data_IF_364700839997
#
_entry.id   IF_364700839997
#
_cell.length_a   1.000
_cell.length_b   1.000
_cell.length_c   1.000
_cell.angle_alpha   90.00
_cell.angle_beta   90.00
_cell.angle_gamma   90.00
#
_symmetry.space_group_name_H-M   'P 1'
#
loop_
_entity.id
_entity.type
_entity.pdbx_description
1 polymer ?
#
# COMPACT_ATOMS: atom_id res chain seq x y z
N UNK A 1 -6.05 -64.66 -4.60
CA UNK A 1 -6.55 -64.57 -5.95
C UNK A 1 -5.73 -63.77 -6.59
N UNK A 2 -4.68 -63.94 -7.68
CA UNK A 2 -3.43 -63.53 -8.50
C UNK A 2 -4.22 -62.59 -9.27
N UNK A 3 -3.67 -61.52 -9.18
CA UNK A 3 -3.95 -60.14 -9.89
C UNK A 3 -3.56 -60.13 -11.19
N UNK A 4 -4.91 -59.73 -11.96
CA UNK A 4 -4.59 -60.22 -13.52
C UNK A 4 -3.08 -59.55 -14.41
N UNK A 5 -2.91 -59.55 -15.43
CA UNK A 5 -1.50 -58.96 -16.17
C UNK A 5 -2.17 -57.54 -16.41
N UNK A 6 -2.86 -57.74 -16.75
CA UNK A 6 -3.13 -56.43 -16.85
C UNK A 6 -3.63 -55.16 -15.44
N UNK A 7 -3.63 -55.97 -14.67
CA UNK A 7 -3.56 -54.91 -13.30
C UNK A 7 -2.49 -54.89 -12.96
N UNK A 8 -1.62 -55.85 -12.87
CA UNK A 8 0.04 -55.52 -12.24
C UNK A 8 0.92 -54.62 -13.57
N UNK A 9 0.35 -54.74 -14.68
CA UNK A 9 0.96 -53.76 -15.39
C UNK A 9 0.39 -52.09 -15.17
N UNK A 10 -0.75 -51.91 -15.14
CA UNK A 10 -1.22 -50.47 -14.87
C UNK A 10 -1.13 -50.22 -13.52
N UNK A 11 -0.61 -50.97 -12.23
CA UNK A 11 0.22 -50.64 -10.98
C UNK A 11 1.47 -50.40 -11.30
N UNK A 12 2.24 -50.65 -11.90
CA UNK A 12 3.64 -50.84 -12.72
C UNK A 12 3.41 -49.07 -13.55
N UNK A 13 2.56 -48.86 -14.00
CA UNK A 13 2.92 -47.65 -14.76
C UNK A 13 1.98 -46.52 -13.77
N UNK A 14 0.95 -46.67 -12.53
CA UNK A 14 0.98 -45.81 -11.70
C UNK A 14 1.69 -45.27 -10.68
N UNK A 15 2.77 -46.52 -10.23
CA UNK A 15 3.98 -46.28 -9.62
C UNK A 15 4.87 -45.62 -10.21
N UNK A 16 5.49 -45.88 -11.43
CA UNK A 16 5.94 -44.64 -12.36
C UNK A 16 5.81 -43.53 -12.25
N UNK A 17 4.31 -43.81 -12.46
CA UNK A 17 3.71 -41.82 -12.43
C UNK A 17 4.09 -41.26 -10.88
N UNK A 18 3.65 -41.74 -9.91
CA UNK A 18 3.81 -41.38 -8.50
C UNK A 18 5.43 -41.24 -8.33
N UNK A 19 6.44 -42.05 -8.71
CA UNK A 19 7.96 -41.68 -8.83
C UNK A 19 8.36 -40.24 -9.18
N UNK A 20 7.77 -39.99 -10.53
CA UNK A 20 7.62 -39.15 -11.39
C UNK A 20 7.56 -37.83 -10.70
N UNK A 21 6.04 -37.82 -10.45
CA UNK A 21 5.95 -36.74 -9.51
C UNK A 21 6.78 -36.11 -8.17
N UNK A 22 6.64 -37.30 -7.51
CA UNK A 22 7.53 -36.76 -6.25
C UNK A 22 8.84 -36.38 -6.66
N UNK A 23 9.59 -36.75 -7.59
CA UNK A 23 10.92 -36.25 -8.50
C UNK A 23 10.51 -35.23 -8.61
N UNK A 24 9.89 -34.61 -9.05
CA UNK A 24 9.18 -33.39 -9.76
C UNK A 24 9.09 -32.39 -8.71
N UNK A 25 8.31 -32.62 -7.91
CA UNK A 25 8.50 -32.14 -6.17
C UNK A 25 9.51 -31.88 -5.82
N UNK A 26 10.63 -32.98 -5.51
CA UNK A 26 11.55 -32.43 -4.97
C UNK A 26 12.65 -31.71 -5.72
N UNK A 27 12.35 -31.49 -6.94
CA UNK A 27 12.82 -30.64 -7.97
C UNK A 27 12.62 -29.11 -7.33
N UNK A 28 11.08 -28.62 -8.11
CA UNK A 28 10.17 -27.60 -7.20
C UNK A 28 10.95 -27.36 -6.03
N UNK A 29 11.10 -27.66 -4.68
CA UNK A 29 11.17 -27.77 -3.69
C UNK A 29 12.88 -27.14 -3.68
N UNK A 30 13.40 -27.36 -4.08
CA UNK A 30 15.00 -27.10 -5.05
C UNK A 30 15.22 -25.63 -5.52
N UNK A 31 14.29 -25.76 -5.72
CA UNK A 31 13.86 -24.11 -7.13
C UNK A 31 14.38 -24.41 -8.53
N UNK A 32 14.51 -25.89 -8.52
CA UNK A 32 14.95 -26.09 -10.36
C UNK A 32 13.54 -26.59 -10.62
N UNK A 33 12.95 -25.25 -11.13
CA UNK A 33 11.62 -25.46 -12.21
C UNK A 33 11.44 -26.31 -13.18
N UNK A 34 12.84 -25.91 -14.28
CA UNK A 34 13.08 -26.55 -15.27
C UNK A 34 12.66 -28.25 -15.45
N UNK A 35 13.46 -28.77 -14.24
CA UNK A 35 13.33 -30.13 -14.04
C UNK A 35 12.11 -30.63 -14.20
N UNK A 36 11.60 -29.28 -12.71
CA UNK A 36 10.14 -29.87 -12.14
C UNK A 36 9.45 -30.13 -13.40
N UNK A 37 9.28 -29.05 -13.89
CA UNK A 37 8.20 -29.09 -15.45
C UNK A 37 8.53 -30.04 -16.20
N UNK A 38 9.38 -30.33 -16.16
CA UNK A 38 10.20 -31.81 -17.22
C UNK A 38 9.47 -33.07 -16.68
N UNK A 39 9.66 -33.29 -15.17
CA UNK A 39 9.26 -33.96 -14.39
C UNK A 39 7.38 -34.38 -14.84
N UNK A 40 7.05 -33.61 -14.88
CA UNK A 40 5.41 -33.29 -15.06
C UNK A 40 4.73 -34.17 -16.31
N UNK A 41 5.45 -33.27 -17.47
CA UNK A 41 5.55 -33.84 -18.55
C UNK A 41 5.66 -35.35 -18.67
N UNK A 42 6.88 -35.62 -18.60
CA UNK A 42 7.01 -37.31 -18.10
C UNK A 42 6.09 -38.32 -17.47
N UNK A 43 5.27 -37.45 -16.98
CA UNK A 43 3.99 -38.11 -16.33
C UNK A 43 2.68 -38.66 -17.17
N UNK A 44 2.85 -38.09 -18.02
CA UNK A 44 1.73 -37.98 -19.10
C UNK A 44 1.68 -39.62 -19.99
N UNK A 45 2.81 -39.98 -20.36
CA UNK A 45 2.90 -41.73 -20.70
C UNK A 45 2.48 -42.34 -19.56
N UNK A 46 2.95 -42.44 -19.06
CA UNK A 46 2.77 -43.49 -17.83
C UNK A 46 1.17 -43.55 -17.72
N UNK A 47 0.52 -42.51 -17.23
CA UNK A 47 -0.85 -42.32 -16.98
C UNK A 47 -1.06 -42.77 -18.15
N UNK A 48 -1.66 -42.29 -19.45
CA UNK A 48 -2.08 -43.33 -20.28
C UNK A 48 -2.36 -44.55 -20.43
N UNK A 49 -0.90 -44.94 -20.36
CA UNK A 49 -0.97 -46.75 -19.99
C UNK A 49 -1.61 -47.32 -19.35
N UNK A 50 -1.09 -46.69 -17.98
CA UNK A 50 -1.83 -46.43 -16.55
C UNK A 50 -3.45 -47.16 -16.70
N UNK A 51 -4.06 -45.97 -17.35
CA UNK A 51 -5.82 -46.18 -17.98
C UNK A 51 -6.56 -47.03 -19.02
N UNK A 52 -5.36 -47.25 -19.89
CA UNK A 52 -5.65 -48.16 -20.74
C UNK A 52 -5.77 -49.87 -19.94
N UNK A 53 -4.55 -50.05 -19.42
CA UNK A 53 -4.41 -51.14 -19.02
C UNK A 53 -5.33 -51.40 -17.56
N UNK A 54 -6.07 -50.23 -16.90
CA UNK A 54 -6.75 -50.79 -15.87
C UNK A 54 -8.23 -50.36 -15.93
N UNK A 55 -8.42 -50.36 -17.40
CA UNK A 55 -9.52 -50.71 -18.01
C UNK A 55 -10.68 -51.59 -16.93
N UNK A 56 -11.50 -50.49 -16.45
CA UNK A 56 -12.70 -51.46 -15.60
C UNK A 56 -12.51 -51.29 -14.28
N UNK A 57 -10.97 -50.66 -13.72
CA UNK A 57 -11.21 -50.84 -12.11
C UNK A 57 -11.10 -49.04 -12.22
N UNK A 58 -12.12 -49.30 -10.73
CA UNK A 58 -12.68 -47.53 -10.68
C UNK A 58 -11.68 -46.81 -9.88
N UNK A 59 -10.65 -47.69 -8.93
CA UNK A 59 -10.07 -47.72 -7.92
C UNK A 59 -8.34 -47.09 -8.68
N UNK A 60 -7.89 -47.88 -9.10
CA UNK A 60 -6.71 -47.45 -10.28
C UNK A 60 -7.40 -45.96 -11.08
N UNK A 61 -8.64 -45.74 -11.91
CA UNK A 61 -8.84 -44.79 -12.52
C UNK A 61 -8.96 -43.64 -12.04
N UNK A 62 -9.51 -43.52 -10.63
CA UNK A 62 -9.89 -42.72 -9.53
C UNK A 62 -8.65 -42.25 -9.52
N UNK A 63 -7.53 -42.64 -8.93
CA UNK A 63 -5.98 -42.54 -8.73
C UNK A 63 -5.54 -41.60 -9.69
N UNK A 64 -5.59 -42.34 -10.65
CA UNK A 64 -5.00 -41.58 -12.08
C UNK A 64 -5.81 -40.41 -12.07
N UNK A 65 -6.80 -40.03 -12.19
CA UNK A 65 -7.59 -39.08 -12.40
C UNK A 65 -7.21 -37.76 -11.31
N UNK A 66 -6.96 -38.04 -9.67
CA UNK A 66 -6.55 -37.41 -8.76
C UNK A 66 -5.25 -36.98 -9.04
N UNK A 67 -3.94 -38.06 -9.88
CA UNK A 67 -2.42 -37.63 -10.01
C UNK A 67 -2.56 -36.98 -10.81
N UNK A 68 -3.18 -36.77 -12.26
CA UNK A 68 -3.58 -35.94 -14.05
C UNK A 68 -3.76 -35.13 -13.04
N UNK A 69 -4.82 -34.78 -12.06
CA UNK A 69 -4.93 -32.93 -11.81
C UNK A 69 -3.87 -32.38 -11.21
N UNK A 70 -3.16 -33.14 -10.03
CA UNK A 70 -2.21 -32.77 -9.17
C UNK A 70 -0.82 -32.48 -10.47
N UNK A 71 -0.69 -33.31 -11.21
CA UNK A 71 0.34 -33.25 -12.44
C UNK A 71 -0.18 -31.78 -13.20
N UNK A 72 -1.04 -31.52 -13.88
CA UNK A 72 -1.64 -30.52 -14.11
C UNK A 72 -1.69 -29.35 -13.80
N UNK A 73 -1.72 -29.03 -11.55
CA UNK A 73 -1.28 -28.36 -11.14
C UNK A 73 0.20 -27.52 -10.86
N UNK A 74 0.88 -28.59 -10.59
CA UNK A 74 2.49 -28.32 -10.07
C UNK A 74 3.07 -27.99 -11.82
N UNK A 75 2.52 -28.37 -13.17
CA UNK A 75 3.29 -27.94 -14.50
C UNK A 75 2.92 -26.39 -14.39
N UNK A 76 1.87 -26.32 -14.08
CA UNK A 76 1.09 -24.50 -13.88
C UNK A 76 1.65 -23.92 -13.13
N UNK A 77 2.34 -23.98 -12.15
CA UNK A 77 2.78 -23.41 -10.77
C UNK A 77 4.67 -23.31 -11.27
N UNK A 78 5.21 -24.41 -11.65
CA UNK A 78 6.40 -24.51 -12.54
C UNK A 78 6.57 -23.32 -13.57
N UNK A 79 5.27 -23.88 -14.37
CA UNK A 79 5.67 -22.80 -15.56
C UNK A 79 5.54 -21.17 -14.97
N UNK A 80 4.75 -20.96 -14.25
CA UNK A 80 4.22 -19.72 -13.68
C UNK A 80 5.97 -19.17 -13.19
N UNK A 81 6.86 -20.20 -12.06
CA UNK A 81 8.04 -19.72 -11.98
C UNK A 81 9.16 -19.73 -13.02
N UNK A 82 8.96 -20.18 -13.70
CA UNK A 82 9.54 -20.20 -14.81
C UNK A 82 9.65 -18.95 -15.40
N UNK A 83 8.16 -18.74 -16.28
CA UNK A 83 8.02 -17.14 -16.61
C UNK A 83 8.50 -16.17 -16.10
N UNK A 84 8.65 -16.44 -14.93
CA UNK A 84 9.13 -15.21 -13.51
C UNK A 84 10.32 -15.11 -13.95
N UNK A 85 10.93 -15.93 -13.74
CA UNK A 85 12.88 -16.05 -13.86
C UNK A 85 13.27 -15.34 -14.88
N UNK A 86 12.58 -15.78 -16.06
CA UNK A 86 12.69 -15.08 -17.45
C UNK A 86 12.52 -14.16 -17.52
N UNK A 87 11.44 -13.46 -16.86
CA UNK A 87 11.29 -11.61 -16.82
C UNK A 87 12.14 -11.34 -15.83
N UNK A 88 12.57 -11.75 -14.75
CA UNK A 88 13.84 -11.36 -13.75
C UNK A 88 15.38 -11.32 -15.10
N UNK A 89 15.47 -12.09 -15.49
CA UNK A 89 16.88 -12.45 -16.34
C UNK A 89 16.63 -11.50 -17.35
N UNK A 90 15.62 -11.45 -18.10
CA UNK A 90 15.09 -10.42 -18.76
C UNK A 90 15.51 -8.44 -18.26
N UNK A 91 15.12 -8.36 -16.88
CA UNK A 91 15.17 -7.16 -16.31
C UNK A 91 16.43 -6.71 -16.05
N UNK A 92 17.04 -7.63 -15.42
CA UNK A 92 18.51 -7.25 -15.05
C UNK A 92 19.57 -7.01 -16.34
N UNK A 93 19.05 -7.85 -17.73
CA UNK A 93 19.85 -7.95 -18.68
C UNK A 93 19.37 -6.44 -19.19
N UNK A 94 18.26 -6.12 -18.81
CA UNK A 94 17.77 -4.56 -19.43
C UNK A 94 18.26 -3.32 -18.74
N UNK A 95 18.51 -3.36 -17.26
CA UNK A 95 19.38 -2.70 -16.37
C UNK A 95 20.67 -2.75 -16.01
N UNK A 96 21.39 -3.40 -16.58
CA UNK A 96 22.97 -3.83 -15.83
C UNK A 96 23.19 -3.45 -17.54
N UNK A 97 23.16 -3.75 -18.91
CA UNK A 97 23.83 -3.30 -20.03
C UNK A 97 23.23 -2.38 -21.32
N UNK A 98 22.62 -2.43 -20.50
CA UNK A 98 21.49 -0.50 -21.36
C UNK A 98 22.14 0.75 -21.10
N UNK A 99 22.08 1.46 -21.42
CA UNK A 99 22.20 2.57 -21.10
C UNK A 99 21.21 3.72 -21.17
N UNK A 100 20.15 3.06 -22.22
CA UNK A 100 18.78 3.57 -22.26
C UNK A 100 18.15 2.16 -22.29
N UNK A 101 17.55 2.27 -21.35
CA UNK A 101 16.15 1.22 -21.42
C UNK A 101 15.26 1.11 -22.45
N UNK A 102 15.26 0.40 -23.70
CA UNK A 102 14.39 0.07 -24.57
C UNK A 102 12.72 -0.48 -23.98
N UNK A 103 11.92 0.24 -24.33
CA UNK A 103 10.29 0.56 -23.88
C UNK A 103 10.05 -1.02 -24.61
N UNK A 104 10.33 -1.57 -25.70
CA UNK A 104 10.02 -2.65 -26.05
C UNK A 104 10.31 -3.86 -25.15
N UNK A 105 11.67 -3.88 -25.07
CA UNK A 105 11.94 -5.21 -24.05
C UNK A 105 11.09 -4.74 -22.47
N UNK A 106 10.75 -3.78 -22.04
CA UNK A 106 10.26 -3.73 -20.75
C UNK A 106 8.55 -3.98 -20.88
N UNK A 107 8.10 -4.08 -21.80
CA UNK A 107 6.73 -4.72 -22.02
C UNK A 107 7.04 -6.05 -22.07
N UNK A 108 7.98 -6.37 -23.22
CA UNK A 108 8.40 -7.97 -23.03
C UNK A 108 8.36 -8.22 -21.58
N UNK A 109 9.20 -8.15 -20.32
CA UNK A 109 9.44 -8.08 -19.23
C UNK A 109 8.18 -8.09 -18.42
N UNK A 110 7.07 -7.35 -18.90
CA UNK A 110 5.80 -7.05 -17.82
C UNK A 110 4.99 -8.09 -18.69
N UNK A 111 5.24 -8.64 -19.62
CA UNK A 111 4.11 -9.73 -20.25
C UNK A 111 4.86 -10.81 -19.88
N UNK A 112 6.09 -10.92 -19.35
CA UNK A 112 6.35 -12.42 -18.81
C UNK A 112 6.02 -12.34 -17.30
N UNK A 113 6.18 -11.66 -16.83
CA UNK A 113 5.08 -11.25 -15.50
C UNK A 113 3.73 -11.54 -15.23
N UNK A 114 2.89 -11.39 -16.14
CA UNK A 114 1.81 -11.16 -16.79
C UNK A 114 1.48 -12.57 -16.84
N UNK A 115 2.29 -13.39 -17.88
CA UNK A 115 2.02 -15.06 -18.04
C UNK A 115 1.81 -15.83 -16.64
N UNK A 116 3.45 -15.14 -16.03
CA UNK A 116 3.76 -15.92 -14.14
C UNK A 116 2.52 -15.63 -13.49
N UNK A 117 1.78 -14.67 -13.55
CA UNK A 117 0.08 -14.36 -12.95
C UNK A 117 -0.71 -15.04 -13.18
N UNK A 118 -1.10 -15.32 -14.85
CA UNK A 118 -1.99 -16.17 -15.62
C UNK A 118 -1.84 -17.75 -14.96
N UNK A 119 -0.72 -18.01 -15.30
CA UNK A 119 -0.32 -19.41 -14.53
C UNK A 119 -0.44 -20.12 -13.42
N UNK A 120 -0.26 -18.84 -12.27
CA UNK A 120 -0.18 -18.87 -10.75
C UNK A 120 -2.00 -18.89 -10.19
N UNK A 121 -3.06 -18.29 -10.99
CA UNK A 121 -4.09 -17.83 -10.91
C UNK A 121 -4.73 -18.77 -10.01
N UNK A 122 -5.64 -18.76 -8.92
CA UNK A 122 -6.22 -19.52 -8.24
C UNK A 122 -5.22 -21.11 -8.30
N UNK A 123 -4.34 -20.61 -8.45
CA UNK A 123 -3.40 -22.21 -8.08
C UNK A 123 -2.59 -22.25 -6.76
N UNK A 124 -1.57 -20.96 -7.55
CA UNK A 124 -0.80 -20.15 -6.13
C UNK A 124 -0.49 -19.33 -5.94
N UNK A 125 -1.69 -18.26 -4.98
CA UNK A 125 -1.73 -17.16 -4.58
C UNK A 125 -0.06 -16.31 -4.35
N UNK A 126 0.51 -17.41 -3.78
CA UNK A 126 2.07 -16.49 -3.34
C UNK A 126 2.83 -16.37 -5.08
N UNK A 127 3.14 -17.14 -5.77
CA UNK A 127 3.54 -16.61 -6.88
C UNK A 127 3.11 -15.68 -7.25
N UNK A 128 1.43 -16.12 -7.88
CA UNK A 128 1.15 -14.36 -7.89
C UNK A 128 1.49 -13.29 -7.59
N UNK A 129 0.95 -13.16 -6.35
CA UNK A 129 0.87 -11.95 -5.27
C UNK A 129 3.33 -11.55 -5.57
N UNK A 130 3.79 -12.13 -5.72
CA UNK A 130 5.28 -12.09 -6.55
C UNK A 130 5.34 -11.56 -7.54
N UNK A 131 4.59 -12.43 -8.16
CA UNK A 131 4.91 -11.57 -9.69
C UNK A 131 3.66 -9.98 -10.00
N UNK A 132 3.17 -9.78 -9.30
CA UNK A 132 2.70 -8.59 -9.08
C UNK A 132 2.95 -7.62 -8.66
N UNK A 133 4.40 -8.06 -7.69
CA UNK A 133 5.14 -7.06 -6.82
C UNK A 133 6.13 -7.04 -8.01
N UNK A 134 6.54 -7.64 -9.14
CA UNK A 134 7.52 -7.64 -9.72
C UNK A 134 6.84 -6.58 -10.99
N UNK A 135 6.04 -6.66 -11.36
CA UNK A 135 5.61 -5.82 -12.04
C UNK A 135 5.07 -4.23 -11.31
N UNK A 136 5.17 -4.44 -10.24
CA UNK A 136 4.73 -3.28 -9.29
C UNK A 136 6.64 -2.06 -9.27
N UNK A 137 7.34 -3.69 -9.38
CA UNK A 137 8.81 -3.00 -9.75
C UNK A 137 9.33 -2.31 -11.09
N UNK A 138 9.10 -2.75 -12.00
CA UNK A 138 9.47 -2.05 -13.13
C UNK A 138 8.18 -0.91 -13.07
N UNK A 139 7.07 -0.86 -13.40
CA UNK A 139 6.06 0.66 -13.13
C UNK A 139 7.15 1.50 -12.04
N UNK A 140 7.43 1.05 -11.01
CA UNK A 140 8.51 2.04 -9.71
C UNK A 140 9.73 2.68 -10.56
N UNK A 141 10.63 1.74 -10.55
CA UNK A 141 11.95 2.18 -10.84
C UNK A 141 11.87 1.75 -12.33
N UNK A 142 11.90 1.59 -13.33
CA UNK A 142 12.47 1.53 -14.91
C UNK A 142 11.19 2.87 -15.18
N UNK A 143 10.11 2.67 -15.18
CA UNK A 143 8.66 3.80 -15.94
C UNK A 143 8.22 4.74 -15.19
N UNK A 144 9.07 4.93 -14.05
CA UNK A 144 8.70 5.74 -13.10
C UNK A 144 7.22 6.35 -12.60
N UNK A 145 6.05 5.44 -13.30
CA UNK A 145 5.04 5.31 -13.10
C UNK A 145 4.24 5.31 -11.75
N UNK A 146 4.38 6.06 -11.16
CA UNK A 146 3.86 5.43 -9.37
C UNK A 146 2.47 5.26 -9.52
N UNK A 147 1.71 5.54 -10.33
CA UNK A 147 0.01 5.37 -9.86
C UNK A 147 -0.33 3.86 -10.09
N UNK A 148 0.29 3.40 -11.42
CA UNK A 148 0.05 2.08 -11.62
C UNK A 148 0.87 1.30 -11.04
N UNK A 149 2.31 1.65 -10.14
CA UNK A 149 3.16 0.89 -9.26
C UNK A 149 2.33 0.81 -7.89
N UNK A 150 1.37 1.86 -7.18
CA UNK A 150 0.74 1.54 -6.36
C UNK A 150 -0.15 0.19 -6.24
N UNK A 151 -1.15 0.35 -7.58
CA UNK A 151 -2.09 -0.68 -8.08
C UNK A 151 -1.80 -1.93 -7.48
N UNK A 152 -0.14 -2.22 -8.85
CA UNK A 152 0.23 -3.88 -8.10
C UNK A 152 1.04 -4.05 -7.12
N UNK A 153 1.73 -3.06 -5.88
CA UNK A 153 1.60 -3.34 -5.05
C UNK A 153 0.50 -3.93 -4.16
N UNK A 154 -0.75 -3.08 -4.12
CA UNK A 154 -1.55 -2.89 -3.26
C UNK A 154 -2.53 -4.43 -3.82
N UNK A 155 -2.39 -4.95 -5.38
CA UNK A 155 -3.01 -6.16 -5.54
C UNK A 155 -2.06 -7.56 -4.77
N UNK A 156 -0.78 -7.26 -4.67
CA UNK A 156 0.16 -8.31 -3.96
C UNK A 156 -0.30 -8.45 -2.48
N UNK A 157 -0.19 -7.37 -1.73
CA UNK A 157 -0.50 -7.48 -0.07
C UNK A 157 -1.99 -7.66 -0.06
N UNK A 158 -3.11 -7.65 -1.23
CA UNK A 158 -4.60 -8.15 -0.88
C UNK A 158 -4.41 -9.59 -0.95
N UNK A 159 -3.55 -10.39 -2.21
CA UNK A 159 -3.83 -12.05 -2.13
C UNK A 159 -2.68 -11.99 -0.68
N UNK A 160 -1.70 -11.49 -0.19
CA UNK A 160 -1.04 -11.84 0.60
C UNK A 160 -2.07 -12.03 2.47
N UNK A 161 -2.87 -11.20 2.51
CA UNK A 161 -3.84 -11.03 3.04
C UNK A 161 -5.28 -12.13 3.04
N UNK A 162 -5.57 -12.45 1.82
CA UNK A 162 -6.52 -13.43 1.64
C UNK A 162 -5.77 -15.03 1.99
N UNK A 163 -4.25 -14.97 2.17
CA UNK A 163 -3.71 -16.40 2.38
C UNK A 163 -3.52 -16.15 4.25
N UNK A 164 -4.45 -15.95 4.99
CA UNK A 164 -4.57 -15.80 6.55
C UNK A 164 -4.95 -17.37 6.61
N UNK A 165 -4.09 -17.59 7.58
CA UNK A 165 -3.34 -17.45 8.79
C UNK A 165 -1.75 -17.20 8.47
N UNK A 166 -1.64 -17.55 7.63
CA UNK A 166 0.13 -17.51 6.51
C UNK A 166 0.71 -15.97 6.85
N UNK A 167 1.65 -15.90 7.26
CA UNK A 167 2.59 -14.57 7.65
C UNK A 167 3.31 -14.67 6.59
N UNK A 168 3.87 -13.45 5.85
CA UNK A 168 4.59 -12.64 4.82
C UNK A 168 5.57 -11.97 4.99
N UNK A 169 5.63 -11.13 6.83
CA UNK A 169 6.27 -10.27 6.95
C UNK A 169 7.57 -9.76 6.67
N UNK A 170 8.19 -11.17 6.85
CA UNK A 170 10.03 -11.75 6.21
C UNK A 170 10.33 -12.06 5.27
N UNK A 171 9.20 -11.93 4.24
CA UNK A 171 9.62 -12.18 2.35
C UNK A 171 9.27 -10.87 1.90
N UNK A 172 10.94 -10.80 1.66
CA UNK A 172 11.52 -9.54 0.69
C UNK A 172 10.61 -8.79 0.22
N UNK A 173 9.65 -9.75 -0.93
CA UNK A 173 8.67 -9.15 -2.33
C UNK A 173 7.51 -8.76 -1.01
N UNK A 174 7.43 -9.20 -0.22
CA UNK A 174 6.09 -8.41 1.27
C UNK A 174 6.58 -6.88 1.47
N UNK A 175 7.69 -7.28 2.28
CA UNK A 175 8.60 -5.87 2.80
C UNK A 175 8.86 -4.63 1.90
N UNK A 176 9.10 -5.33 0.55
CA UNK A 176 9.36 -4.53 -0.77
C UNK A 176 7.77 -3.29 -0.97
N UNK A 177 6.82 -4.61 -1.00
CA UNK A 177 5.42 -3.84 -1.26
C UNK A 177 5.16 -2.96 -0.22
N UNK A 178 5.13 -3.70 1.00
CA UNK A 178 4.53 -2.63 2.34
C UNK A 178 5.53 -1.13 1.95
N UNK A 179 6.60 -1.20 2.32
CA UNK A 179 7.57 0.13 2.20
C UNK A 179 7.48 1.01 1.15
N UNK A 180 6.88 0.19 -0.32
CA UNK A 180 6.86 1.31 -0.92
C UNK A 180 5.68 2.15 -1.19
N UNK A 181 4.60 1.23 -0.62
CA UNK A 181 3.23 1.82 -0.53
C UNK A 181 3.14 2.75 0.66
N UNK A 182 3.75 2.67 1.96
CA UNK A 182 3.73 3.32 2.79
C UNK A 182 4.96 4.81 2.08
N UNK A 183 5.87 4.50 1.56
CA UNK A 183 6.44 6.22 0.93
C UNK A 183 5.78 6.79 0.25
N UNK A 184 4.70 5.57 -0.55
CA UNK A 184 3.54 6.89 -1.80
C UNK A 184 2.67 7.58 -0.92
N UNK A 185 2.05 6.85 0.46
CA UNK A 185 1.44 7.58 1.22
C UNK A 185 1.72 8.80 1.56
N UNK A 186 3.52 8.53 2.73
CA UNK A 186 3.97 9.76 3.42
C UNK A 186 3.89 10.55 1.94
N UNK A 187 4.55 10.57 0.70
CA UNK A 187 4.72 11.74 -0.58
C UNK A 187 3.23 12.18 -0.97
N UNK A 188 2.33 11.52 -0.73
CA UNK A 188 0.69 12.54 -0.48
C UNK A 188 0.47 13.26 0.16
N UNK A 189 0.66 12.77 2.01
CA UNK A 189 0.59 13.40 2.69
C UNK A 189 1.90 14.94 2.87
N UNK A 190 3.06 14.41 2.30
CA UNK A 190 3.81 15.75 2.28
C UNK A 190 2.91 16.65 0.95
N UNK A 191 2.85 16.51 -0.24
CA UNK A 191 2.17 17.01 -0.76
C UNK A 191 1.05 17.63 -0.80
N UNK A 192 -0.02 17.13 0.24
CA UNK A 192 -1.00 17.96 0.65
C UNK A 192 -0.94 19.13 1.66
N UNK A 193 -0.03 18.50 2.91
CA UNK A 193 0.53 19.76 3.64
C UNK A 193 1.36 20.63 2.68
N UNK A 194 1.95 20.69 1.64
CA UNK A 194 2.68 22.30 0.74
C UNK A 194 1.74 22.58 0.35
N UNK A 195 0.58 22.14 -0.49
CA UNK A 195 -0.08 22.79 -1.06
C UNK A 195 -0.89 23.46 -0.19
N UNK A 196 -1.37 23.13 1.08
CA UNK A 196 -2.18 23.45 2.16
C UNK A 196 -1.31 24.80 2.71
N UNK A 197 -0.01 24.38 3.45
CA UNK A 197 0.89 25.83 3.42
C UNK A 197 1.08 27.26 2.32
N UNK A 198 1.75 26.63 1.53
CA UNK A 198 1.04 27.65 0.24
C UNK A 198 -0.34 28.43 0.12
N UNK A 199 -0.99 27.65 0.22
CA UNK A 199 -2.58 28.66 0.17
C UNK A 199 -1.96 29.26 1.31
N UNK A 200 -1.92 29.04 2.62
CA UNK A 200 -1.88 29.66 4.03
C UNK A 200 -0.79 30.86 3.65
N UNK A 201 0.02 30.62 3.28
CA UNK A 201 1.05 31.67 2.95
C UNK A 201 0.64 32.83 2.09
N UNK A 202 -0.06 32.75 1.16
CA UNK A 202 -1.00 33.47 -0.09
C UNK A 202 -2.48 34.41 1.15
N UNK A 203 -3.05 33.36 1.52
CA UNK A 203 -3.76 33.89 2.58
C UNK A 203 -3.19 35.10 3.32
N UNK A 204 -2.08 34.56 4.15
CA UNK A 204 -1.44 35.30 5.23
C UNK A 204 -0.61 37.05 4.48
N UNK A 205 -0.14 36.79 3.03
CA UNK A 205 -0.25 38.24 2.50
C UNK A 205 -1.20 38.96 2.25
N UNK A 206 -2.36 38.26 1.86
CA UNK A 206 -3.13 38.75 1.43
C UNK A 206 -3.99 40.30 2.92
N UNK A 207 -3.85 39.17 4.02
CA UNK A 207 -4.19 39.70 5.54
C UNK A 207 -3.22 40.49 6.00
N UNK A 208 -1.86 40.88 5.63
CA UNK A 208 -0.86 41.08 5.84
C UNK A 208 -1.38 42.74 6.70
N UNK A 209 -1.78 43.65 6.51
CA UNK A 209 -2.18 44.80 7.06
C UNK A 209 -2.98 44.77 8.31
N UNK A 210 -3.56 43.64 8.50
CA UNK A 210 -4.21 43.52 9.37
C UNK A 210 -3.68 42.63 10.54
N UNK A 211 -2.89 41.58 10.15
CA UNK A 211 -2.34 41.34 11.19
C UNK A 211 -0.60 42.17 11.71
N UNK A 212 -0.37 42.89 10.80
CA UNK A 212 0.95 44.08 11.03
C UNK A 212 -0.26 44.91 12.18
N UNK A 213 -1.34 45.07 12.67
CA UNK A 213 -2.44 46.43 12.67
C UNK A 213 -2.48 45.14 14.26
N UNK A 214 -2.84 44.20 14.40
CA UNK A 214 -3.30 42.97 15.24
C UNK A 214 -1.85 43.21 16.12
N UNK A 215 -0.68 42.86 15.36
CA UNK A 215 0.84 42.91 16.08
C UNK A 215 0.90 44.04 16.29
N UNK A 216 0.73 45.09 16.27
CA UNK A 216 1.29 46.96 16.50
C UNK A 216 0.02 47.07 17.95
N UNK A 217 -1.14 46.36 17.66
CA UNK A 217 -2.42 46.86 18.64
C UNK A 217 -1.49 45.84 20.00
N UNK A 218 -1.32 44.60 19.41
CA UNK A 218 -0.46 43.76 20.65
C UNK A 218 0.35 44.12 21.43
N UNK A 219 1.17 45.50 20.90
CA UNK A 219 2.60 45.84 21.35
C UNK A 219 2.20 46.70 22.28
N UNK A 220 1.78 47.53 21.87
CA UNK A 220 1.28 49.16 21.93
C UNK A 220 0.34 49.39 23.35
N UNK A 221 -1.07 48.40 23.22
CA UNK A 221 -1.97 48.31 24.12
C UNK A 221 -2.02 47.32 25.28
N UNK A 222 -2.63 48.06 26.27
CA UNK A 222 -2.53 47.10 27.49
C UNK A 222 -3.18 45.85 27.67
N UNK A 223 -3.58 44.90 28.33
CA UNK A 223 -4.06 43.89 28.30
C UNK A 223 -5.54 43.92 28.04
N UNK A 224 -6.27 44.66 28.84
CA UNK A 224 -7.85 44.40 28.52
C UNK A 224 -8.15 45.82 27.01
N UNK A 225 -7.34 46.76 26.68
CA UNK A 225 -7.75 47.59 25.89
C UNK A 225 -7.10 46.70 24.24
N UNK A 226 -6.35 45.71 24.62
CA UNK A 226 -6.16 44.48 23.51
C UNK A 226 -7.33 44.08 23.23
N UNK A 227 -8.00 43.50 24.49
CA UNK A 227 -9.11 42.35 24.19
C UNK A 227 -10.07 43.20 23.95
N UNK A 228 -10.48 44.58 24.39
CA UNK A 228 -11.62 45.64 23.86
C UNK A 228 -11.36 45.46 22.04
N UNK A 229 -9.83 45.49 21.51
CA UNK A 229 -9.73 46.07 20.38
C UNK A 229 -10.31 44.86 19.19
N UNK A 230 -9.65 43.65 19.89
CA UNK A 230 -9.98 42.49 19.27
C UNK A 230 -11.25 41.79 18.86
N UNK A 231 -12.63 41.91 19.93
CA UNK A 231 -13.67 42.08 19.79
C UNK A 231 -14.23 42.72 19.38
N UNK A 232 -13.98 44.21 19.19
CA UNK A 232 -14.60 45.19 18.23
C UNK A 232 -14.45 45.57 16.78
N UNK A 233 -13.01 44.58 16.83
CA UNK A 233 -12.20 44.91 15.49
C UNK A 233 -12.97 43.94 14.51
N UNK A 234 -13.02 42.54 15.31
CA UNK A 234 -12.64 40.98 14.41
C UNK A 234 -13.94 40.12 15.60
N UNK A 235 -15.11 40.56 15.46
CA UNK A 235 -15.99 39.87 16.52
C UNK A 235 -15.78 38.25 16.08
N UNK A 236 -16.49 37.68 17.52
CA UNK A 236 -16.27 36.05 17.14
C UNK A 236 -17.57 36.13 16.15
N UNK A 237 -17.23 34.95 15.17
CA UNK A 237 -18.59 34.82 14.29
C UNK A 237 -19.73 34.26 15.00
N UNK A 238 -19.28 33.12 16.15
CA UNK A 238 -20.59 32.57 16.72
C UNK A 238 -21.06 33.73 17.19
N UNK A 239 -22.84 33.83 16.98
CA UNK A 239 -22.98 35.55 17.91
C UNK A 239 -23.58 34.98 19.33
N UNK A 240 -23.32 33.67 19.89
CA UNK A 240 -23.19 34.04 21.14
C UNK A 240 -22.17 34.06 21.83
N UNK A 241 -21.11 34.30 21.54
CA UNK A 241 -19.79 34.87 22.33
C UNK A 241 -19.79 36.03 22.43
N UNK A 242 -19.45 36.96 23.46
CA UNK A 242 -19.73 37.93 24.06
C UNK A 242 -18.46 37.94 24.78
N UNK A 243 -17.83 39.20 25.31
CA UNK A 243 -16.60 39.30 26.19
C UNK A 243 -17.40 39.78 27.53
N UNK A 244 -16.70 39.18 28.36
CA UNK A 244 -16.92 39.38 29.94
C UNK A 244 -17.20 40.61 30.11
N UNK A 245 -18.67 40.81 30.78
CA UNK A 245 -18.51 42.48 31.42
C UNK A 245 -17.73 43.16 33.02
N UNK A 246 -17.10 41.88 33.19
CA UNK A 246 -16.09 41.90 34.54
C UNK A 246 -14.65 41.60 34.24
N UNK A 247 -14.38 41.39 32.68
CA UNK A 247 -12.76 41.81 32.38
C UNK A 247 -11.78 42.04 33.13
N UNK A 248 -11.98 43.34 33.77
CA UNK A 248 -11.20 43.76 34.24
C UNK A 248 -10.74 43.46 35.53
N UNK A 249 -11.99 42.84 35.79
CA UNK A 249 -11.43 42.26 37.79
C UNK A 249 -11.09 40.78 37.26
N UNK A 250 -11.31 40.20 36.72
CA UNK A 250 -10.68 38.72 36.21
C UNK A 250 -9.82 38.49 35.16
N UNK A 251 -8.74 39.36 34.72
CA UNK A 251 -8.18 39.50 33.41
C UNK A 251 -7.89 37.93 33.04
N UNK A 252 -7.62 37.22 33.70
CA UNK A 252 -6.67 35.39 33.53
C UNK A 252 -8.15 34.65 32.62
N UNK A 253 -9.55 35.20 33.37
CA UNK A 253 -10.41 34.36 33.35
C UNK A 253 -10.47 34.98 31.93
N UNK A 254 -10.75 35.97 31.59
CA UNK A 254 -11.16 36.82 30.36
C UNK A 254 -10.49 36.58 29.15
N UNK A 255 -9.17 36.47 29.42
CA UNK A 255 -8.21 35.75 28.01
C UNK A 255 -8.37 34.51 27.83
N UNK A 256 -8.28 33.66 28.95
CA UNK A 256 -8.89 32.37 29.06
C UNK A 256 -10.43 31.75 28.01
N UNK A 257 -10.96 32.83 28.20
CA UNK A 257 -12.44 33.07 27.02
C UNK A 257 -12.35 33.40 26.28
N UNK A 258 -11.42 34.47 26.05
CA UNK A 258 -11.18 34.98 24.42
C UNK A 258 -10.39 33.85 23.86
N UNK A 259 -9.52 33.22 24.14
CA UNK A 259 -9.13 31.61 23.27
C UNK A 259 -9.35 30.80 22.83
N UNK A 260 -10.77 30.71 24.21
CA UNK A 260 -11.68 29.51 23.79
C UNK A 260 -12.58 30.05 22.30
N UNK A 261 -13.21 31.64 22.25
CA UNK A 261 -13.95 32.10 21.27
C UNK A 261 -13.27 32.32 20.10
N UNK A 262 -11.99 32.44 20.48
CA UNK A 262 -10.75 32.66 19.01
C UNK A 262 -10.47 31.31 18.48
N UNK A 263 -10.60 30.63 19.25
CA UNK A 263 -9.81 28.65 19.39
C UNK A 263 -10.22 28.15 17.27
N UNK A 264 -9.03 27.96 16.77
CA UNK A 264 -9.19 27.36 15.53
C UNK A 264 -10.38 26.61 15.05
N UNK A 265 -10.68 25.78 15.74
CA UNK A 265 -11.79 24.26 15.96
C UNK A 265 -12.94 25.02 15.85
N UNK A 266 -12.99 26.34 16.25
CA UNK A 266 -14.54 27.57 16.32
C UNK A 266 -14.51 27.80 15.05
N UNK A 267 -13.43 28.09 13.87
CA UNK A 267 -13.07 28.98 13.22
C UNK A 267 -14.53 28.26 11.87
N UNK A 268 -14.84 27.56 11.90
CA UNK A 268 -15.72 27.13 10.62
C UNK A 268 -15.53 27.57 9.69
N UNK A 269 -14.12 27.02 8.86
CA UNK A 269 -13.36 27.78 7.48
C UNK A 269 -14.40 27.35 6.15
N UNK A 270 -15.85 26.22 6.40
CA UNK A 270 -16.80 26.18 5.24
C UNK A 270 -17.71 27.00 5.84
N UNK A 271 -18.21 27.74 6.66
CA UNK A 271 -19.08 28.64 6.62
C UNK A 271 -18.18 30.08 6.88
N UNK A 272 -16.98 30.30 7.27
CA UNK A 272 -16.59 31.89 7.55
C UNK A 272 -15.38 31.79 6.49
N UNK A 273 -15.13 31.04 5.75
CA UNK A 273 -13.94 30.90 4.51
C UNK A 273 -12.53 30.83 5.61
N UNK A 274 -12.10 30.82 4.50
CA UNK A 274 -9.82 29.92 4.76
C UNK A 274 -9.64 31.39 5.48
N UNK A 275 -9.73 32.72 5.11
CA UNK A 275 -9.25 33.85 5.70
C UNK A 275 -9.15 34.27 7.08
N UNK A 276 -10.30 33.99 7.89
CA UNK A 276 -11.04 33.94 9.22
C UNK A 276 -10.32 32.78 9.88
N UNK A 277 -10.29 31.89 9.28
CA UNK A 277 -9.17 31.07 10.28
C UNK A 277 -8.16 31.24 10.09
N UNK A 278 -7.36 31.56 9.39
CA UNK A 278 -5.94 32.10 9.63
C UNK A 278 -6.00 33.22 9.91
N UNK A 279 -6.91 33.69 10.38
CA UNK A 279 -7.18 35.30 11.43
C UNK A 279 -7.24 34.89 13.20
N UNK A 280 -8.16 33.97 12.60
CA UNK A 280 -8.34 33.63 14.09
C UNK A 280 -7.28 32.88 14.90
N UNK A 281 -6.64 31.95 14.01
CA UNK A 281 -4.97 31.40 14.36
C UNK A 281 -4.19 32.62 15.30
N UNK A 282 -4.17 33.53 14.59
CA UNK A 282 -2.75 34.53 14.44
C UNK A 282 -3.58 35.32 15.94
N UNK A 283 -4.59 35.88 15.89
CA UNK A 283 -5.12 36.12 17.16
C UNK A 283 -5.10 35.32 18.56
N UNK A 284 -5.31 33.87 18.37
CA UNK A 284 -5.49 33.34 19.34
C UNK A 284 -4.15 32.86 19.86
N UNK A 285 -2.84 32.92 18.95
CA UNK A 285 -1.34 33.51 19.35
C UNK A 285 -1.14 34.54 20.00
N UNK A 286 -1.34 35.66 19.54
CA UNK A 286 -1.57 36.85 20.44
C UNK A 286 -2.32 36.89 21.85
N UNK A 287 -3.41 36.01 21.61
CA UNK A 287 -4.06 36.39 23.07
C UNK A 287 -3.69 35.31 24.20
N UNK A 288 -2.82 34.13 23.97
CA UNK A 288 -2.10 32.91 24.47
C UNK A 288 -0.48 33.58 24.79
N UNK A 289 -0.42 34.43 24.14
CA UNK A 289 1.26 34.76 24.81
C UNK A 289 0.69 36.17 26.08
N UNK A 290 -0.30 36.16 25.92
CA UNK A 290 -0.76 37.46 26.70
C UNK A 290 -1.53 36.84 28.15
N UNK A 291 -2.24 35.42 27.79
CA UNK A 291 -2.41 34.79 28.80
C UNK A 291 -0.98 34.11 29.68
N UNK A 292 -0.14 33.72 29.25
CA UNK A 292 1.13 33.03 29.62
C UNK A 292 1.46 33.59 30.59
N UNK A 293 1.89 35.20 30.27
CA UNK A 293 2.12 36.32 31.54
C UNK A 293 1.30 36.13 32.89
N UNK A 294 -0.01 35.56 32.82
CA UNK A 294 -1.15 35.35 33.86
C UNK A 294 -0.59 33.66 34.55
N UNK A 295 -0.23 33.07 33.39
CA UNK A 295 0.14 31.95 34.15
C UNK A 295 1.49 31.56 35.16
N UNK A 296 2.79 32.14 34.61
CA UNK A 296 3.52 32.39 35.30
C UNK A 296 3.68 33.67 36.42
N UNK A 297 2.45 34.47 36.83
CA UNK A 297 2.63 35.33 37.85
C UNK A 297 1.28 35.10 38.79
N UNK A 298 1.89 33.69 39.37
CA UNK A 298 1.13 33.12 40.39
C UNK A 298 2.35 33.06 41.78
N UNK A 299 2.10 34.07 42.43
CA UNK A 299 3.30 33.75 44.12
C UNK A 299 4.59 33.30 43.71
#
# INVERSE_FOLDING_TARGET
MSDSVPEVTANVYLRLTEHNFHEGINAWQKGDYLKCKNQMAECHFPMHEARRYGHGRCDILQEIDVLENDVHMHMCIAESSKSRQTGDELLERATRYYETVDINMVWEIIDWYKQAILLARELDMEQEAIAMQRIGRVYAKVLKFKPQAKEYYKRAIQLAVSMAPRIFTACDWYVECSEMLKKYQEETIVHEQEQQDKEREKIKEELKVELEEIKTNHEKKTNIDFLLYVYKTYPPKNTSLQMEKDAEDNMKKAFQKAILHYHPDKSEPEKNGMKWKVLTEEITKFLTKRYECFKFNVN
#
